data_IF_892767676655
#
_entry.id   IF_892767676655
#
_cell.length_a   1.000
_cell.length_b   1.000
_cell.length_c   1.000
_cell.angle_alpha   90.00
_cell.angle_beta   90.00
_cell.angle_gamma   90.00
#
_symmetry.space_group_name_H-M   'P 1'
#
loop_
_entity.id
_entity.type
_entity.pdbx_description
1 polymer ?
#
# COMPACT_ATOMS: atom_id res chain seq x y z
N UNK A 1 27.01 -34.71 19.94
CA UNK A 1 27.61 -33.62 21.38
C UNK A 1 28.19 -32.30 20.60
N UNK A 2 27.19 -31.31 20.59
CA UNK A 2 27.94 -29.97 20.29
C UNK A 2 27.78 -29.40 21.40
N UNK A 3 28.79 -29.00 22.47
CA UNK A 3 28.89 -27.93 23.23
C UNK A 3 27.82 -26.65 22.73
N UNK A 4 27.13 -25.85 23.09
CA UNK A 4 26.92 -24.48 22.59
C UNK A 4 26.78 -23.62 23.94
N UNK A 5 28.25 -23.49 24.56
CA UNK A 5 28.49 -22.58 25.39
C UNK A 5 27.75 -21.06 25.57
N UNK A 6 26.78 -20.81 26.46
CA UNK A 6 26.06 -20.27 27.08
C UNK A 6 26.97 -18.90 27.77
N UNK A 7 27.18 -17.71 26.55
CA UNK A 7 28.26 -17.12 27.17
C UNK A 7 27.99 -15.74 26.62
N UNK A 8 27.27 -14.95 27.93
CA UNK A 8 26.63 -13.40 28.44
C UNK A 8 25.24 -12.72 27.74
N UNK A 9 24.27 -12.87 27.93
CA UNK A 9 23.04 -11.52 27.69
C UNK A 9 21.77 -12.70 27.59
N UNK A 10 21.67 -12.01 29.03
CA UNK A 10 19.82 -12.03 29.19
C UNK A 10 19.28 -13.46 29.92
N UNK A 11 19.27 -14.00 30.93
CA UNK A 11 18.94 -15.31 31.36
C UNK A 11 17.65 -15.48 31.40
N UNK A 12 16.48 -14.65 31.34
CA UNK A 12 15.06 -14.88 31.82
C UNK A 12 14.18 -13.95 31.08
N UNK A 13 14.41 -13.29 30.20
CA UNK A 13 14.21 -12.24 29.33
C UNK A 13 13.92 -12.53 27.50
N UNK A 14 13.49 -13.55 27.07
CA UNK A 14 12.99 -13.85 26.21
C UNK A 14 12.62 -13.34 25.10
N UNK A 15 12.82 -13.91 23.79
CA UNK A 15 12.38 -12.51 22.50
C UNK A 15 10.43 -12.85 22.48
N UNK A 16 9.87 -11.53 22.34
CA UNK A 16 8.56 -11.47 22.38
C UNK A 16 8.54 -11.38 20.92
N UNK A 17 7.05 -11.69 20.40
CA UNK A 17 6.64 -11.75 19.04
C UNK A 17 5.25 -10.29 19.06
N UNK A 18 5.62 -10.05 17.76
CA UNK A 18 4.26 -8.67 17.22
C UNK A 18 3.59 -9.42 16.94
N UNK A 19 2.28 -9.02 17.22
CA UNK A 19 0.78 -9.59 16.79
C UNK A 19 0.79 -9.14 15.35
N UNK A 20 0.26 -9.98 14.16
CA UNK A 20 0.25 -9.77 12.92
C UNK A 20 1.70 -9.99 11.75
N UNK A 21 2.74 -10.27 13.33
CA UNK A 21 4.23 -10.39 12.10
C UNK A 21 4.26 -11.64 12.06
N UNK A 22 4.64 -12.55 10.78
CA UNK A 22 4.96 -13.39 10.48
C UNK A 22 6.46 -14.11 11.00
N UNK A 23 6.81 -15.28 11.93
CA UNK A 23 7.92 -15.21 12.07
C UNK A 23 8.75 -15.98 11.16
N UNK A 24 8.33 -16.44 9.97
CA UNK A 24 9.22 -17.09 9.00
C UNK A 24 9.54 -15.73 7.82
N UNK A 25 9.13 -14.33 7.80
CA UNK A 25 8.98 -13.49 6.95
C UNK A 25 10.53 -13.07 7.82
N UNK A 26 11.52 -12.24 6.69
CA UNK A 26 13.09 -12.62 7.04
C UNK A 26 13.09 -10.93 6.84
N UNK A 27 12.00 -10.05 6.90
CA UNK A 27 11.77 -8.67 7.05
C UNK A 27 11.11 -8.29 8.33
N UNK A 28 10.47 -9.26 8.95
CA UNK A 28 9.99 -9.43 9.87
C UNK A 28 8.82 -7.56 9.66
N UNK A 29 7.95 -8.01 8.71
CA UNK A 29 7.40 -6.36 8.19
C UNK A 29 6.33 -6.18 9.67
N UNK A 30 6.08 -4.92 9.72
CA UNK A 30 4.59 -4.54 10.52
C UNK A 30 3.63 -5.42 9.86
N UNK A 31 2.16 -5.35 10.66
CA UNK A 31 0.97 -5.05 9.76
C UNK A 31 0.94 -3.66 9.08
N UNK A 32 -0.14 -3.60 7.90
CA UNK A 32 -0.28 -2.11 7.18
C UNK A 32 -0.57 -1.29 7.97
N UNK A 33 -1.70 -1.41 8.75
CA UNK A 33 -2.35 -0.41 9.65
C UNK A 33 -1.38 -0.51 11.18
N UNK A 34 -0.62 -0.32 11.10
CA UNK A 34 0.48 -0.19 12.37
C UNK A 34 0.52 1.42 12.41
N UNK A 35 0.57 2.05 11.54
CA UNK A 35 0.70 3.55 11.66
C UNK A 35 -0.32 4.24 11.74
N UNK A 36 -1.76 3.65 12.03
CA UNK A 36 -2.41 4.16 12.14
C UNK A 36 -3.22 3.65 13.70
N UNK A 37 -3.51 2.31 13.77
CA UNK A 37 -3.79 1.50 15.17
C UNK A 37 -2.69 1.38 16.33
N UNK A 38 -1.33 1.20 15.92
CA UNK A 38 -0.84 0.93 16.69
C UNK A 38 -0.52 -0.72 16.87
N UNK A 39 0.38 -1.20 17.22
CA UNK A 39 0.60 -2.44 17.23
C UNK A 39 0.43 -3.89 18.87
N UNK A 40 0.81 -4.95 18.55
CA UNK A 40 0.56 -5.21 20.15
C UNK A 40 1.66 -5.87 20.39
N UNK A 41 2.41 -5.99 21.91
CA UNK A 41 3.32 -7.15 21.63
C UNK A 41 3.04 -8.15 22.50
N UNK A 42 3.52 -8.98 22.57
CA UNK A 42 3.50 -10.52 23.44
C UNK A 42 4.82 -10.96 24.24
N UNK A 43 4.92 -10.29 25.56
CA UNK A 43 5.81 -10.41 26.06
C UNK A 43 5.58 -12.04 27.14
N UNK A 44 6.66 -12.74 27.02
CA UNK A 44 5.96 -13.56 27.69
C UNK A 44 6.43 -13.37 29.16
N UNK A 45 6.00 -14.22 29.92
CA UNK A 45 6.26 -14.30 31.49
C UNK A 45 7.66 -14.19 31.47
N UNK A 46 8.76 -13.35 32.47
CA UNK A 46 10.14 -13.40 32.55
C UNK A 46 10.06 -15.45 33.43
N UNK A 47 11.59 -15.83 33.06
CA UNK A 47 11.58 -17.16 34.04
C UNK A 47 11.84 -16.67 35.42
N UNK A 48 11.35 -17.28 36.84
CA UNK A 48 11.51 -16.93 38.02
C UNK A 48 10.81 -15.28 38.23
N UNK A 49 9.91 -15.28 38.24
CA UNK A 49 9.10 -13.73 38.81
C UNK A 49 9.65 -13.75 40.53
N UNK A 50 9.66 -12.99 40.51
CA UNK A 50 9.22 -12.70 42.15
C UNK A 50 8.24 -13.10 42.72
N UNK A 51 8.60 -13.62 44.27
CA UNK A 51 7.70 -14.47 45.17
C UNK A 51 7.57 -13.72 46.39
N UNK A 52 8.69 -12.95 46.79
CA UNK A 52 8.62 -12.15 48.00
C UNK A 52 7.51 -11.63 48.39
N UNK A 53 6.41 -11.61 48.93
CA UNK A 53 4.95 -10.91 49.11
C UNK A 53 5.73 -9.22 50.23
N UNK A 54 5.10 -8.33 48.74
CA UNK A 54 5.39 -6.76 49.16
C UNK A 54 6.71 -6.21 48.12
N UNK A 55 7.28 -7.25 47.52
CA UNK A 55 8.23 -6.65 46.52
C UNK A 55 7.39 -6.40 44.94
N UNK A 56 7.77 -6.57 44.20
CA UNK A 56 7.45 -5.69 43.19
C UNK A 56 8.35 -5.90 41.52
N UNK A 57 8.31 -6.79 40.46
CA UNK A 57 8.62 -7.11 39.09
C UNK A 57 8.42 -5.19 38.50
N UNK A 58 9.94 -4.65 37.90
CA UNK A 58 9.84 -3.85 36.75
C UNK A 58 10.01 -4.29 35.30
N UNK A 59 9.22 -3.82 34.46
CA UNK A 59 9.04 -3.80 33.25
C UNK A 59 9.20 -2.72 32.68
N UNK A 60 10.17 -2.39 31.53
CA UNK A 60 10.78 -1.62 31.01
C UNK A 60 10.41 -1.81 29.68
N UNK A 61 9.62 -1.48 28.38
CA UNK A 61 9.99 -1.22 27.00
C UNK A 61 10.33 -0.18 26.33
N UNK A 62 11.51 -0.27 25.47
CA UNK A 62 12.12 0.74 24.90
C UNK A 62 12.01 0.51 23.31
N UNK A 63 11.81 1.76 22.72
CA UNK A 63 11.98 1.92 21.12
C UNK A 63 13.05 3.02 20.68
N UNK A 64 13.12 2.30 19.37
CA UNK A 64 14.15 2.95 19.29
C UNK A 64 13.19 3.65 17.38
N UNK A 65 13.18 4.33 17.12
CA UNK A 65 12.43 4.88 15.68
C UNK A 65 12.97 4.92 14.76
N UNK A 66 12.69 4.77 13.73
CA UNK A 66 13.35 5.02 12.62
C UNK A 66 14.46 6.20 12.13
N UNK A 67 15.31 6.14 11.85
CA UNK A 67 15.86 7.23 11.69
C UNK A 67 16.30 8.33 13.26
N UNK A 68 16.05 7.69 14.22
CA UNK A 68 16.29 8.37 15.20
C UNK A 68 17.84 8.20 16.08
N UNK A 69 18.58 8.63 16.76
CA UNK A 69 20.06 7.97 17.51
C UNK A 69 19.73 7.75 19.30
N UNK A 70 18.20 8.04 19.55
CA UNK A 70 17.96 7.57 21.18
C UNK A 70 16.76 7.17 21.10
N UNK A 71 17.04 6.36 22.05
CA UNK A 71 15.71 5.39 22.63
C UNK A 71 14.79 6.15 23.39
N UNK A 72 13.36 5.67 23.13
CA UNK A 72 12.80 6.16 23.88
C UNK A 72 11.83 4.72 24.89
N UNK A 73 11.79 5.18 26.26
CA UNK A 73 10.82 4.95 27.24
C UNK A 73 9.16 4.37 26.92
N UNK A 74 8.94 3.38 26.10
CA UNK A 74 7.69 3.40 25.85
C UNK A 74 6.49 3.12 27.24
N UNK A 75 7.19 1.81 27.77
CA UNK A 75 6.63 1.71 28.94
C UNK A 75 6.96 1.54 29.78
N UNK A 76 6.51 1.32 31.01
CA UNK A 76 7.45 1.43 32.63
C UNK A 76 6.26 1.10 34.11
N UNK A 77 6.30 0.04 34.14
CA UNK A 77 5.57 -0.32 35.36
C UNK A 77 5.65 -1.75 36.18
N UNK A 78 5.34 -1.30 37.43
CA UNK A 78 5.48 -2.29 38.53
C UNK A 78 4.70 -3.29 38.62
N UNK A 79 5.14 -4.99 38.52
CA UNK A 79 3.98 -5.94 39.11
C UNK A 79 4.33 -6.21 39.93
N UNK A 80 2.95 -6.35 41.33
CA UNK A 80 3.81 -6.74 42.85
C UNK A 80 3.40 -8.05 42.72
N UNK A 81 3.98 -8.76 43.65
CA UNK A 81 3.88 -10.38 44.07
C UNK A 81 2.78 -10.67 44.35
N UNK A 82 1.57 -11.77 43.64
CA UNK A 82 2.21 -12.42 42.62
C UNK A 82 1.97 -11.76 41.20
N UNK A 83 3.10 -11.89 40.91
CA UNK A 83 3.70 -11.41 39.39
C UNK A 83 1.86 -11.65 38.59
N UNK A 84 1.97 -10.68 37.84
CA UNK A 84 0.19 -10.95 37.18
C UNK A 84 0.73 -10.01 35.92
N UNK A 85 1.04 -9.95 34.70
CA UNK A 85 1.25 -9.35 33.97
C UNK A 85 0.03 -9.16 32.23
N UNK A 86 -0.48 -8.24 32.05
CA UNK A 86 -1.28 -8.28 30.60
C UNK A 86 -0.65 -9.68 29.71
N UNK A 87 -2.04 -9.68 29.01
CA UNK A 87 -1.61 -10.79 27.88
C UNK A 87 -1.18 -9.55 26.54
N UNK A 88 -0.64 -8.56 26.29
CA UNK A 88 -0.54 -8.22 25.71
C UNK A 88 -0.44 -6.59 25.71
N UNK A 89 0.45 -5.78 25.41
CA UNK A 89 1.16 -4.70 25.74
C UNK A 89 0.79 -3.64 23.99
N UNK A 90 0.03 -2.83 24.35
CA UNK A 90 -0.02 -1.99 23.32
C UNK A 90 0.99 -0.72 22.54
N UNK A 91 1.68 -1.14 21.64
CA UNK A 91 2.31 0.18 21.01
C UNK A 91 2.08 1.14 20.40
N UNK A 92 2.01 2.19 21.03
CA UNK A 92 0.69 3.38 20.03
C UNK A 92 1.34 3.91 19.06
N UNK A 93 1.05 4.03 17.90
CA UNK A 93 0.60 4.78 16.35
C UNK A 93 1.67 5.46 16.20
N UNK A 94 1.57 6.03 17.70
CA UNK A 94 2.46 7.55 17.76
C UNK A 94 4.04 7.11 17.35
N UNK A 95 4.74 6.39 17.99
CA UNK A 95 6.12 5.51 17.85
C UNK A 95 6.05 4.77 16.56
N UNK A 96 5.36 5.11 15.85
CA UNK A 96 5.11 3.76 14.09
C UNK A 96 3.95 4.93 12.82
N UNK A 97 5.36 6.36 13.47
CA UNK A 97 5.16 7.29 12.28
C UNK A 97 5.66 7.36 11.17
N UNK A 98 6.98 6.67 11.05
CA UNK A 98 8.25 6.61 10.45
C UNK A 98 8.26 5.67 9.91
N UNK A 99 8.20 5.65 8.25
CA UNK A 99 8.85 4.27 7.68
C UNK A 99 10.41 3.70 7.61
N UNK A 100 10.39 2.68 8.00
CA UNK A 100 11.59 2.08 7.93
C UNK A 100 12.25 1.28 9.14
N UNK A 101 13.25 0.82 9.73
CA UNK A 101 13.72 -0.03 10.92
C UNK A 101 13.33 0.36 12.05
N UNK A 102 12.47 -0.10 12.76
CA UNK A 102 12.35 0.25 14.24
C UNK A 102 12.97 -1.41 14.83
N UNK A 103 13.76 -0.62 16.25
CA UNK A 103 13.87 -1.52 17.26
C UNK A 103 12.64 -1.68 18.44
N UNK A 104 12.85 -2.73 18.69
CA UNK A 104 12.22 -2.65 20.25
C UNK A 104 12.95 -3.63 20.99
N UNK A 105 12.58 -3.48 22.71
CA UNK A 105 13.48 -4.36 23.24
C UNK A 105 12.87 -3.76 24.85
N UNK A 106 12.93 -5.19 25.59
CA UNK A 106 12.73 -4.43 26.96
C UNK A 106 13.52 -5.46 28.02
N UNK A 107 13.42 -4.60 29.64
CA UNK A 107 14.53 -4.91 30.77
C UNK A 107 12.70 -5.42 31.52
N UNK A 108 13.62 -6.34 32.70
CA UNK A 108 13.05 -6.85 33.76
C UNK A 108 13.63 -6.55 34.27
N UNK A 109 13.49 -5.82 35.70
CA UNK A 109 14.38 -5.80 37.08
C UNK A 109 13.49 -6.16 38.29
N UNK A 110 13.80 -7.06 38.83
CA UNK A 110 13.51 -8.37 39.79
C UNK A 110 13.48 -7.43 41.44
N UNK A 111 12.05 -7.20 41.86
CA UNK A 111 11.86 -6.69 43.08
C UNK A 111 12.94 -6.85 43.91
N UNK A 112 13.07 -8.55 44.43
CA UNK A 112 13.48 -9.55 45.48
C UNK A 112 14.93 -8.26 45.60
N UNK A 113 15.79 -8.80 44.79
CA UNK A 113 17.24 -8.43 44.55
C UNK A 113 18.08 -7.27 43.86
N UNK A 114 16.70 -6.65 42.86
CA UNK A 114 16.81 -5.69 41.83
C UNK A 114 17.79 -6.07 40.89
N UNK A 115 18.30 -7.11 40.55
CA UNK A 115 18.66 -7.64 39.58
C UNK A 115 18.38 -7.52 37.76
N UNK A 116 18.74 -6.51 37.18
CA UNK A 116 18.24 -6.43 35.75
C UNK A 116 18.20 -7.42 34.93
N UNK A 117 17.49 -7.69 33.57
CA UNK A 117 17.75 -8.94 32.43
C UNK A 117 17.07 -8.50 31.58
N UNK A 118 17.62 -7.82 30.41
CA UNK A 118 17.53 -7.10 29.14
C UNK A 118 17.38 -8.18 28.00
N UNK A 119 16.16 -8.21 27.41
CA UNK A 119 15.87 -8.59 26.21
C UNK A 119 16.74 -8.69 25.17
N UNK A 120 17.28 -9.25 24.14
CA UNK A 120 18.08 -8.80 23.04
C UNK A 120 16.92 -8.05 21.81
N UNK A 121 17.55 -6.47 21.44
CA UNK A 121 16.69 -5.81 20.35
C UNK A 121 16.26 -6.34 19.43
N UNK A 122 14.54 -6.64 19.23
CA UNK A 122 14.33 -7.57 18.13
C UNK A 122 14.40 -5.87 17.15
N UNK A 123 14.19 -5.99 15.83
CA UNK A 123 14.03 -5.17 14.70
C UNK A 123 12.93 -5.42 13.82
N UNK A 124 12.04 -4.78 13.67
CA UNK A 124 10.75 -4.78 12.27
C UNK A 124 10.93 -3.57 11.09
N UNK A 125 10.27 -3.93 10.25
CA UNK A 125 10.51 -3.06 8.99
C UNK A 125 8.50 -2.37 9.07
N UNK A 126 8.54 -1.25 9.07
CA UNK A 126 7.52 -0.38 9.02
C UNK A 126 7.40 0.00 7.86
N UNK A 127 6.42 -0.47 6.99
CA UNK A 127 5.86 0.34 5.89
C UNK A 127 4.11 0.25 5.81
N UNK A 128 3.89 2.40 5.43
CA UNK A 128 2.52 2.63 6.07
C UNK A 128 1.74 2.30 4.63
N UNK A 129 0.81 1.82 4.89
CA UNK A 129 -0.53 1.57 4.25
C UNK A 129 -0.90 2.95 3.21
N UNK A 130 -0.52 2.93 1.68
CA UNK A 130 -1.30 4.14 1.19
C UNK A 130 -2.88 4.52 1.13
N UNK A 131 -3.19 5.31 2.32
CA UNK A 131 -4.61 5.74 2.46
C UNK A 131 -5.24 5.71 1.26
N UNK A 132 -6.39 5.19 0.91
CA UNK A 132 -7.58 5.20 -0.38
C UNK A 132 -8.85 6.32 0.31
N UNK A 133 -7.71 7.62 -0.36
CA UNK A 133 -8.76 8.81 0.15
C UNK A 133 -8.58 9.96 -0.90
N UNK A 134 -8.34 9.53 -2.41
CA UNK A 134 -8.35 10.32 -3.29
C UNK A 134 -9.71 9.95 -4.55
N UNK A 135 -10.28 11.02 -5.27
CA UNK A 135 -11.34 10.59 -5.76
C UNK A 135 -11.65 9.94 -6.93
N UNK A 136 -11.93 9.02 -7.30
CA UNK A 136 -11.83 8.15 -8.51
C UNK A 136 -11.32 9.26 -9.91
N UNK A 137 -10.56 8.22 -10.75
CA UNK A 137 -10.19 8.99 -12.12
C UNK A 137 -11.88 8.74 -12.85
N UNK A 138 -11.96 9.79 -14.01
CA UNK A 138 -12.40 9.80 -14.76
C UNK A 138 -12.30 9.55 -16.04
N UNK A 139 -12.61 9.51 -17.55
CA UNK A 139 -12.44 9.19 -18.53
C UNK A 139 -13.46 10.28 -19.21
N UNK A 140 -12.94 11.25 -19.36
CA UNK A 140 -13.96 12.33 -20.64
C UNK A 140 -14.65 12.25 -21.51
N UNK A 141 -13.38 11.20 -22.59
CA UNK A 141 -13.95 10.86 -23.77
C UNK A 141 -14.68 9.97 -24.05
N UNK A 142 -15.05 9.25 -22.58
CA UNK A 142 -16.02 7.82 -22.76
C UNK A 142 -17.45 8.25 -23.18
N UNK A 143 -18.13 7.32 -23.05
CA UNK A 143 -19.16 7.52 -23.32
C UNK A 143 -19.82 7.68 -22.12
N UNK A 144 -21.24 8.00 -21.20
CA UNK A 144 -22.04 8.07 -20.14
C UNK A 144 -21.64 6.71 -19.33
N UNK A 145 -21.79 5.52 -19.94
CA UNK A 145 -21.50 4.27 -19.34
C UNK A 145 -20.25 3.76 -19.54
N UNK A 146 -18.89 4.52 -19.90
CA UNK A 146 -18.00 4.60 -19.82
C UNK A 146 -16.71 3.77 -20.82
N UNK A 147 -17.85 3.17 -21.98
CA UNK A 147 -17.29 2.51 -23.46
C UNK A 147 -16.38 3.92 -24.15
N UNK A 148 -15.28 3.77 -24.60
CA UNK A 148 -14.54 3.90 -25.91
C UNK A 148 -14.78 3.56 -26.82
N UNK A 149 -15.68 4.02 -27.98
CA UNK A 149 -16.37 3.29 -29.49
C UNK A 149 -15.00 3.94 -30.01
N UNK A 150 -14.86 3.05 -31.27
CA UNK A 150 -14.83 3.78 -32.85
C UNK A 150 -15.19 5.16 -33.05
N UNK A 151 -15.90 5.50 -32.95
CA UNK A 151 -16.00 7.14 -32.88
C UNK A 151 -15.99 8.38 -31.67
N UNK A 152 -15.57 7.36 -30.78
CA UNK A 152 -15.09 8.41 -29.77
C UNK A 152 -14.33 9.55 -30.02
N UNK A 153 -14.23 11.12 -29.53
CA UNK A 153 -13.95 12.18 -29.65
C UNK A 153 -12.92 12.45 -28.47
N UNK A 154 -11.47 12.49 -28.17
CA UNK A 154 -10.48 12.39 -29.65
C UNK A 154 -10.77 10.54 -30.03
N UNK A 155 -10.30 10.69 -31.11
CA UNK A 155 -10.10 8.75 -31.38
C UNK A 155 -9.32 8.02 -30.70
N UNK A 156 -9.49 6.92 -29.87
CA UNK A 156 -9.20 6.40 -28.98
C UNK A 156 -7.25 6.28 -29.56
N UNK A 157 -7.04 6.20 -30.75
CA UNK A 157 -5.65 5.76 -30.99
C UNK A 157 -4.85 7.13 -31.48
N UNK A 158 -5.59 8.42 -31.15
CA UNK A 158 -4.60 9.52 -31.02
C UNK A 158 -4.55 9.90 -29.39
N UNK A 159 -5.53 9.72 -28.79
CA UNK A 159 -5.39 10.02 -27.67
C UNK A 159 -6.67 9.56 -26.62
N UNK A 160 -6.31 8.81 -25.19
CA UNK A 160 -6.81 8.63 -24.26
C UNK A 160 -6.71 9.41 -23.20
N UNK A 161 -7.77 10.35 -22.23
CA UNK A 161 -7.74 11.05 -21.34
C UNK A 161 -7.93 10.21 -20.05
N UNK A 162 -7.25 10.20 -19.00
CA UNK A 162 -7.60 9.66 -17.73
C UNK A 162 -6.92 10.99 -16.79
N UNK A 163 -8.71 11.48 -16.13
CA UNK A 163 -8.40 12.34 -15.36
C UNK A 163 -8.75 11.94 -14.29
N UNK A 164 -7.81 13.12 -13.21
CA UNK A 164 -7.74 13.08 -12.42
C UNK A 164 -9.02 14.22 -11.84
N UNK A 165 -10.13 14.17 -11.11
CA UNK A 165 -10.71 15.09 -11.16
C UNK A 165 -10.02 16.10 -9.85
N UNK A 166 -10.65 17.59 -9.55
CA UNK A 166 -10.33 18.76 -8.99
C UNK A 166 -10.62 18.44 -7.23
N UNK A 167 -9.48 18.28 -6.83
CA UNK A 167 -10.33 18.23 -5.16
C UNK A 167 -9.55 19.30 -4.42
N UNK A 168 -10.07 20.17 -3.78
CA UNK A 168 -9.11 21.72 -3.59
C UNK A 168 -8.57 21.18 -2.26
N UNK A 169 -7.55 21.74 -1.75
CA UNK A 169 -6.43 21.78 -1.13
C UNK A 169 -6.29 20.12 -0.77
N UNK A 170 -6.26 19.35 -1.53
CA UNK A 170 -5.60 17.68 -1.62
C UNK A 170 -3.94 18.12 -2.52
N UNK A 171 -4.36 18.56 -3.70
CA UNK A 171 -3.01 18.63 -4.65
C UNK A 171 -2.42 19.99 -4.38
N UNK A 172 -0.90 19.82 -4.40
CA UNK A 172 0.22 21.01 -4.35
C UNK A 172 1.09 20.90 -5.43
N UNK A 173 1.75 22.27 -6.25
CA UNK A 173 2.72 22.48 -7.13
C UNK A 173 3.80 21.41 -6.51
N UNK A 174 4.52 20.94 -7.59
CA UNK A 174 5.71 19.96 -7.14
C UNK A 174 5.23 18.58 -6.52
N UNK A 175 4.32 18.25 -6.78
CA UNK A 175 3.81 17.00 -6.12
C UNK A 175 3.95 16.48 -7.02
N UNK A 176 3.87 14.58 -6.93
CA UNK A 176 3.78 14.00 -8.34
C UNK A 176 2.75 12.78 -8.00
N UNK A 177 1.90 13.03 -9.18
CA UNK A 177 0.86 12.10 -9.45
C UNK A 177 1.12 10.62 -10.40
N UNK A 178 0.85 9.28 -10.01
CA UNK A 178 1.50 8.12 -10.46
C UNK A 178 0.01 7.58 -10.71
N UNK A 179 0.07 7.53 -11.87
CA UNK A 179 -1.43 6.42 -12.46
C UNK A 179 -0.86 5.00 -13.39
N UNK A 180 -1.49 4.04 -12.56
CA UNK A 180 -0.87 2.90 -12.68
C UNK A 180 -2.12 2.79 -13.83
N UNK A 181 -1.64 1.78 -14.55
CA UNK A 181 -2.68 1.23 -15.76
C UNK A 181 -3.11 -0.25 -16.02
N UNK A 182 -3.94 -1.08 -15.92
CA UNK A 182 -3.65 -2.14 -16.56
C UNK A 182 -4.79 -2.54 -17.72
N UNK A 183 -4.44 -3.20 -18.77
CA UNK A 183 -6.07 -3.78 -19.62
C UNK A 183 -5.85 -5.35 -19.44
N UNK A 184 -7.36 -5.57 -19.45
CA UNK A 184 -8.23 -6.89 -19.31
C UNK A 184 -9.22 -7.49 -20.49
N UNK A 185 -9.00 -8.52 -20.86
CA UNK A 185 -9.94 -8.52 -21.71
C UNK A 185 -11.54 -8.83 -21.46
N UNK A 186 -11.69 -8.64 -20.88
CA UNK A 186 -12.75 -8.64 -19.77
C UNK A 186 -13.59 -7.61 -19.43
N UNK A 187 -14.68 -7.19 -19.33
CA UNK A 187 -15.61 -5.69 -19.29
C UNK A 187 -15.56 -5.91 -17.69
N UNK A 188 -15.41 -6.83 -16.64
CA UNK A 188 -15.48 -6.44 -15.59
C UNK A 188 -13.72 -6.63 -14.22
N UNK A 189 -12.97 -6.45 -15.13
CA UNK A 189 -11.41 -6.17 -15.08
C UNK A 189 -11.19 -7.67 -14.59
N UNK A 190 -11.54 -8.99 -15.08
CA UNK A 190 -10.77 -10.30 -15.17
C UNK A 190 -9.84 -10.59 -16.14
N UNK A 191 -8.97 -11.68 -15.92
CA UNK A 191 -8.01 -11.83 -17.21
C UNK A 191 -7.01 -11.13 -17.70
N UNK A 192 -6.27 -10.37 -16.96
CA UNK A 192 -5.19 -9.17 -17.74
C UNK A 192 -4.94 -9.42 -18.81
N UNK A 193 -4.22 -8.63 -19.49
CA UNK A 193 -3.49 -8.64 -20.13
C UNK A 193 -2.27 -8.60 -20.26
N UNK A 194 -1.62 -9.83 -20.82
CA UNK A 194 0.28 -9.63 -20.70
C UNK A 194 0.72 -8.18 -21.25
N UNK A 195 1.43 -7.61 -20.89
CA UNK A 195 2.18 -6.27 -21.55
C UNK A 195 1.42 -4.92 -21.21
N UNK A 196 0.06 -4.93 -21.10
CA UNK A 196 -0.73 -3.57 -20.79
C UNK A 196 -0.42 -3.14 -19.36
N UNK A 197 -0.04 -3.65 -18.74
CA UNK A 197 0.22 -3.20 -17.09
C UNK A 197 1.08 -2.11 -17.67
N UNK A 198 1.04 -0.68 -17.07
CA UNK A 198 1.71 0.56 -17.78
C UNK A 198 1.87 1.46 -15.89
N UNK A 199 2.74 2.23 -15.64
CA UNK A 199 2.97 3.55 -14.89
C UNK A 199 3.62 4.68 -15.34
N UNK A 200 2.82 5.66 -15.31
CA UNK A 200 2.61 6.99 -15.59
C UNK A 200 2.98 8.01 -14.71
N UNK A 201 4.13 8.82 -14.64
CA UNK A 201 4.57 9.51 -14.02
C UNK A 201 3.81 11.17 -14.83
N UNK A 202 3.17 12.12 -13.42
CA UNK A 202 2.91 13.76 -14.14
C UNK A 202 3.44 13.89 -12.98
N UNK A 203 4.33 15.18 -12.91
CA UNK A 203 4.68 15.84 -12.10
C UNK A 203 3.63 17.32 -11.69
N UNK A 204 3.14 17.44 -10.91
CA UNK A 204 1.96 18.67 -10.60
C UNK A 204 2.87 19.84 -10.75
N UNK A 205 2.16 20.95 -12.18
CA UNK A 205 2.73 21.98 -11.62
C UNK A 205 1.31 23.29 -10.96
N UNK A 206 1.80 24.28 -10.19
CA UNK A 206 0.64 25.06 -9.87
C UNK A 206 -0.44 24.98 -10.91
N UNK A 207 -0.19 24.97 -12.01
CA UNK A 207 -1.79 25.14 -12.92
C UNK A 207 -2.81 23.32 -12.37
N UNK A 208 -2.06 22.49 -12.57
CA UNK A 208 -2.84 21.38 -12.44
C UNK A 208 -3.27 21.05 -11.03
N UNK A 209 -2.50 21.51 -10.29
CA UNK A 209 -2.70 21.81 -8.78
C UNK A 209 -3.98 22.59 -8.32
N UNK A 210 -4.52 23.65 -9.47
CA UNK A 210 -5.36 24.68 -8.66
C UNK A 210 -6.26 24.88 -9.79
N UNK A 211 -5.87 23.60 -10.98
CA UNK A 211 -7.52 23.02 -11.61
C UNK A 211 -9.01 23.29 -11.42
N UNK A 212 -9.60 23.92 -11.51
CA UNK A 212 -11.39 23.54 -11.25
C UNK A 212 -11.60 22.15 -11.54
N UNK A 213 -11.42 21.61 -12.76
CA UNK A 213 -11.42 20.58 -13.00
C UNK A 213 -10.89 19.42 -13.29
N UNK A 214 -9.58 19.88 -12.50
CA UNK A 214 -8.43 18.55 -11.82
C UNK A 214 -7.21 18.87 -13.33
N UNK A 215 -6.82 17.59 -13.76
CA UNK A 215 -5.90 17.16 -14.70
C UNK A 215 -6.07 16.19 -15.23
N UNK A 216 -5.24 15.90 -16.46
CA UNK A 216 -5.27 14.93 -17.27
C UNK A 216 -3.99 14.08 -17.50
N UNK A 217 -3.91 12.61 -17.43
CA UNK A 217 -2.85 11.63 -18.15
C UNK A 217 -3.47 11.58 -19.59
N UNK A 218 -2.40 11.64 -20.63
CA UNK A 218 -2.67 11.87 -21.76
C UNK A 218 -2.05 10.03 -22.50
N UNK A 219 -2.85 9.28 -22.85
CA UNK A 219 -2.33 7.82 -23.43
C UNK A 219 -2.63 8.33 -24.67
N UNK A 220 -1.29 9.18 -25.26
CA UNK A 220 -1.35 9.26 -26.66
C UNK A 220 -1.09 8.08 -27.57
N UNK A 221 -1.09 8.49 -28.73
CA UNK A 221 -0.79 7.71 -30.35
C UNK A 221 0.59 6.97 -29.82
N UNK A 222 1.37 7.04 -29.35
CA UNK A 222 2.32 6.80 -28.95
C UNK A 222 2.44 5.40 -28.00
N UNK A 223 1.21 5.29 -27.21
CA UNK A 223 0.93 4.37 -25.89
C UNK A 223 -0.04 3.09 -26.60
N UNK A 224 -1.02 4.07 -27.49
CA UNK A 224 -2.28 3.21 -28.40
C UNK A 224 -1.31 1.58 -28.34
N UNK A 225 -1.05 1.42 -29.15
CA UNK A 225 -0.88 -0.21 -29.57
C UNK A 225 -0.32 -1.36 -28.44
N UNK A 226 0.20 -0.76 -27.05
CA UNK A 226 0.31 -1.29 -26.18
C UNK A 226 -0.52 -1.39 -25.10
N UNK A 227 -0.80 -0.36 -25.00
CA UNK A 227 -1.73 0.40 -23.73
C UNK A 227 -3.39 -0.15 -24.06
N UNK A 228 -3.66 0.49 -24.95
CA UNK A 228 -5.14 0.46 -25.86
C UNK A 228 -5.60 -0.47 -26.83
N UNK A 229 -5.07 -0.76 -28.18
CA UNK A 229 -5.07 -1.79 -29.07
C UNK A 229 -5.64 -3.18 -28.77
N UNK A 230 -4.83 -4.03 -27.40
CA UNK A 230 -5.26 -5.06 -26.76
C UNK A 230 -6.54 -5.10 -26.52
N UNK A 231 -7.18 -4.49 -26.17
CA UNK A 231 -8.89 -4.64 -25.75
C UNK A 231 -10.00 -3.74 -26.49
N UNK A 232 -10.73 -4.90 -26.45
CA UNK A 232 -11.86 -4.30 -27.07
C UNK A 232 -12.21 -4.73 -28.64
N UNK A 233 -11.05 -5.84 -28.76
CA UNK A 233 -11.04 -6.49 -30.09
C UNK A 233 -12.15 -7.75 -29.80
N UNK A 234 -12.91 -8.38 -30.65
CA UNK A 234 -13.84 -9.23 -31.04
C UNK A 234 -13.18 -10.95 -30.56
N UNK A 235 -13.74 -11.14 -28.85
CA UNK A 235 -13.06 -11.79 -28.23
C UNK A 235 -14.25 -13.74 -28.92
N UNK A 236 -13.75 -14.67 -29.40
CA UNK A 236 -14.92 -15.86 -29.49
C UNK A 236 -14.91 -16.11 -27.86
N UNK A 237 -16.49 -16.10 -27.04
CA UNK A 237 -16.59 -16.76 -26.06
C UNK A 237 -16.46 -18.01 -26.28
N UNK A 238 -16.30 -18.50 -24.90
CA UNK A 238 -16.48 -20.02 -24.77
C UNK A 238 -17.43 -21.11 -24.62
N UNK A 239 -18.53 -20.05 -25.24
CA UNK A 239 -20.07 -20.32 -25.60
C UNK A 239 -20.41 -20.08 -27.52
N UNK A 240 -19.30 -19.87 -28.00
CA UNK A 240 -19.66 -19.83 -29.53
C UNK A 240 -19.91 -18.53 -30.19
N UNK A 241 -20.35 -17.66 -29.00
CA UNK A 241 -20.52 -16.22 -29.59
C UNK A 241 -19.46 -15.43 -29.22
N UNK A 242 -19.34 -14.18 -30.84
CA UNK A 242 -18.79 -13.48 -30.51
C UNK A 242 -19.20 -12.11 -29.65
N UNK A 243 -18.23 -11.60 -29.05
CA UNK A 243 -18.82 -10.11 -28.44
C UNK A 243 -17.45 -9.23 -28.32
N UNK A 244 -17.55 -7.96 -27.87
CA UNK A 244 -16.50 -6.70 -27.58
C UNK A 244 -16.13 -7.47 -26.48
N UNK A 245 -15.17 -7.56 -25.57
CA UNK A 245 -14.74 -7.58 -24.80
C UNK A 245 -13.43 -7.04 -23.99
N UNK A 246 -13.32 -6.07 -23.29
CA UNK A 246 -11.93 -5.17 -22.82
C UNK A 246 -12.36 -4.09 -22.46
N UNK A 247 -11.73 -4.01 -20.92
CA UNK A 247 -11.75 -3.11 -20.11
C UNK A 247 -10.21 -2.35 -20.03
N UNK A 248 -9.76 -1.20 -19.21
CA UNK A 248 -8.73 -0.75 -18.24
C UNK A 248 -8.86 -0.69 -16.89
N UNK A 249 -8.28 -0.83 -15.87
CA UNK A 249 -8.15 0.14 -14.69
C UNK A 249 -7.25 0.60 -14.87
N UNK A 250 -7.69 2.02 -14.14
CA UNK A 250 -7.28 3.34 -13.88
C UNK A 250 -6.90 3.55 -12.37
N UNK A 251 -5.99 3.54 -11.33
CA UNK A 251 -5.59 4.07 -10.55
C UNK A 251 -4.83 4.91 -10.08
N UNK A 252 -4.57 6.31 -9.65
CA UNK A 252 -3.87 7.37 -8.96
C UNK A 252 -3.33 7.27 -7.97
N UNK A 253 -2.28 7.34 -7.74
CA UNK A 253 -1.18 7.86 -5.81
C UNK A 253 -0.82 9.28 -6.13
N UNK A 254 -0.63 9.89 -4.82
CA UNK A 254 -0.53 11.38 -4.89
C UNK A 254 0.64 11.02 -4.05
N UNK A 255 2.37 11.78 -4.69
CA UNK A 255 2.93 11.95 -3.45
C UNK A 255 3.59 13.00 -3.68
N UNK A 256 3.79 13.49 -2.20
CA UNK A 256 4.70 14.61 -1.82
C UNK A 256 5.73 14.29 -1.52
N UNK A 257 7.39 15.02 -1.83
CA UNK A 257 8.52 14.93 -1.72
C UNK A 257 8.77 13.42 -1.30
N UNK A 258 8.42 12.28 -2.65
CA UNK A 258 8.88 11.03 -2.00
C UNK A 258 7.48 10.27 -0.86
N UNK A 259 6.80 10.92 -0.09
CA UNK A 259 5.79 10.24 0.92
C UNK A 259 4.26 10.18 0.05
N UNK A 260 3.93 9.26 -0.11
CA UNK A 260 2.77 8.28 -0.61
C UNK A 260 1.19 9.09 0.66
N UNK A 261 0.52 10.44 -0.34
CA UNK A 261 -0.35 11.25 0.28
C UNK A 261 -1.45 10.52 0.48
N UNK A 262 -2.14 9.43 -0.33
CA UNK A 262 -3.11 8.89 -0.91
C UNK A 262 -2.82 8.15 -2.43
N UNK A 263 -4.29 7.47 -2.14
CA UNK A 263 -4.17 6.50 -3.55
C UNK A 263 -5.95 6.53 -3.93
N UNK A 264 -6.36 6.57 -5.17
CA UNK A 264 -8.33 6.55 -5.61
C UNK A 264 -8.46 5.09 -5.15
N UNK A 265 -9.74 4.89 -5.61
CA UNK A 265 -10.54 4.07 -6.14
C UNK A 265 -10.16 3.62 -7.84
N UNK A 266 -10.72 2.63 -7.96
CA UNK A 266 -10.31 1.86 -9.17
C UNK A 266 -11.23 2.98 -10.63
N UNK A 267 -10.88 3.33 -11.14
CA UNK A 267 -11.77 4.08 -12.74
C UNK A 267 -11.22 2.54 -13.61
N UNK A 268 -12.84 2.54 -14.33
CA UNK A 268 -12.70 1.58 -14.98
C UNK A 268 -13.30 1.99 -16.75
N UNK A 269 -12.17 1.97 -17.54
CA UNK A 269 -12.87 2.39 -19.21
C UNK A 269 -13.16 1.21 -19.89
N UNK A 270 -13.97 0.92 -20.45
CA UNK A 270 -14.28 -0.05 -21.31
C UNK A 270 -13.83 0.34 -23.03
N UNK A 271 -13.41 -0.78 -23.48
CA UNK A 271 -13.16 -0.28 -24.85
C UNK A 271 -14.22 -1.37 -26.01
N UNK A 272 -14.62 -0.88 -26.84
CA UNK A 272 -15.23 -1.54 -28.54
C UNK A 272 -14.74 -0.35 -29.37
N UNK A 273 -13.98 -1.57 -30.08
CA UNK A 273 -13.77 -1.33 -31.52
C UNK A 273 -14.07 -2.35 -32.46
N UNK A 274 -15.11 -3.09 -32.81
CA UNK A 274 -15.61 -3.92 -33.34
C UNK A 274 -16.20 -2.52 -34.45
N UNK A 275 -15.84 -2.94 -35.41
CA UNK A 275 -16.85 -1.96 -36.91
C UNK A 275 -17.92 -2.73 -37.06
N UNK A 276 -19.31 -2.50 -36.83
CA UNK A 276 -20.26 -3.31 -37.47
C UNK A 276 -20.35 -3.91 -39.06
N UNK A 277 -20.52 -5.22 -39.41
CA UNK A 277 -20.32 -5.30 -40.50
C UNK A 277 -19.03 -5.75 -41.02
N UNK A 278 -17.83 -6.00 -40.17
CA UNK A 278 -16.44 -6.03 -40.39
C UNK A 278 -15.67 -7.13 -40.16
N UNK A 279 -14.83 -7.14 -40.63
CA UNK A 279 -14.06 -8.42 -39.79
C UNK A 279 -12.90 -7.75 -38.51
N UNK A 280 -12.58 -6.72 -39.23
CA UNK A 280 -11.02 -5.83 -38.51
C UNK A 280 -11.96 -4.79 -37.28
N UNK A 281 -10.70 -4.32 -36.56
CA UNK A 281 -10.93 -3.49 -35.64
C UNK A 281 -10.48 -1.88 -35.88
N UNK A 282 -11.28 -1.17 -35.69
CA UNK A 282 -11.13 0.24 -35.62
C UNK A 282 -9.88 0.51 -35.37
N UNK A 283 -8.83 1.37 -35.68
CA UNK A 283 -7.94 1.84 -35.37
C UNK A 283 -7.66 3.32 -36.63
N UNK A 284 -5.93 3.77 -36.60
CA UNK A 284 -6.01 4.78 -37.27
C UNK A 284 -5.69 4.01 -38.81
N UNK A 285 -6.06 3.50 -39.30
CA UNK A 285 -5.65 2.76 -40.53
C UNK A 285 -7.22 2.51 -40.91
N UNK A 286 -8.31 1.94 -40.27
CA UNK A 286 -9.63 1.69 -40.29
C UNK A 286 -10.59 2.60 -39.66
N UNK A 287 -10.54 4.01 -39.99
CA UNK A 287 -11.38 4.71 -39.37
C UNK A 287 -12.65 5.47 -40.42
N UNK A 288 -13.42 4.07 -39.56
CA UNK A 288 -14.82 4.45 -40.26
C UNK A 288 -15.66 5.83 -40.14
N UNK A 289 -15.32 6.26 -39.43
CA UNK A 289 -16.39 7.66 -38.48
C UNK A 289 -16.23 8.93 -39.40
N UNK A 290 -17.70 9.46 -40.04
CA UNK A 290 -17.48 10.15 -41.16
C UNK A 290 -16.65 11.68 -40.32
N UNK A 291 -16.11 12.17 -40.93
CA UNK A 291 -15.47 13.82 -40.46
C UNK A 291 -16.09 14.64 -40.44
#
# INVERSE_FOLDING_TARGET
MASTTNTGIGLFARAFTVEGVDPNDPTAQLPPDASTKGVYLNIPMWEGPSVCIGKSDLLEIWVLEPGVLLERLFYSNLFPVPVTIPARFHLPAQYLQREGEISLWYRVTLGENGNPDTALPQRFTLKRQVPTNLAKPVFPSATLWGYFICCSVPRMWDEVKVRVPAQPGRFSEDDECILDWEGFYTLNGVRAIPGTAGRFVKKLTKQDADSPIGFDFVLGADKFERYIAPMGKIEIKTDGKAGTTGSASARYTLYRGGTAMGQSDVGWAKFDRVVPGEIFHCDREHDTCKR
#
